data_IF_260593082810
#
_entry.id   IF_260593082810
#
_cell.length_a   1.000
_cell.length_b   1.000
_cell.length_c   1.000
_cell.angle_alpha   90.00
_cell.angle_beta   90.00
_cell.angle_gamma   90.00
#
_symmetry.space_group_name_H-M   'P 1'
#
loop_
_entity.id
_entity.type
_entity.pdbx_description
1 polymer ?
#
# COMPACT_ATOMS: atom_id res chain seq x y z
N UNK A 1 -5.46 -33.46 -26.10
CA UNK A 1 -5.67 -32.11 -25.59
C UNK A 1 -6.52 -31.13 -26.75
N UNK A 2 -8.01 -31.21 -25.59
CA UNK A 2 -9.20 -30.79 -26.20
C UNK A 2 -8.84 -29.62 -26.96
N UNK A 3 -9.65 -28.86 -28.55
CA UNK A 3 -9.08 -27.83 -28.85
C UNK A 3 -9.76 -26.81 -27.47
N UNK A 4 -10.48 -26.83 -26.50
CA UNK A 4 -10.54 -25.82 -25.31
C UNK A 4 -9.21 -25.46 -24.26
N UNK A 5 -9.09 -26.53 -24.14
CA UNK A 5 -7.55 -26.68 -23.29
C UNK A 5 -6.63 -26.09 -24.11
N UNK A 6 -6.52 -26.32 -24.86
CA UNK A 6 -5.58 -25.47 -25.91
C UNK A 6 -5.81 -23.68 -26.20
N UNK A 7 -6.84 -23.28 -26.09
CA UNK A 7 -7.50 -22.22 -26.42
C UNK A 7 -7.65 -20.93 -24.95
N UNK A 8 -7.54 -22.36 -24.00
CA UNK A 8 -7.25 -21.69 -22.34
C UNK A 8 -5.37 -21.39 -22.46
N UNK A 9 -5.13 -22.26 -22.44
CA UNK A 9 -3.18 -22.44 -22.47
C UNK A 9 -2.89 -20.64 -22.97
N UNK A 10 -3.65 -20.77 -24.52
CA UNK A 10 -3.13 -19.79 -25.16
C UNK A 10 -3.36 -18.61 -24.69
N UNK A 11 -4.78 -18.40 -24.30
CA UNK A 11 -5.38 -16.93 -23.41
C UNK A 11 -4.56 -16.69 -22.45
N UNK A 12 -4.19 -17.63 -21.33
CA UNK A 12 -3.64 -17.20 -20.30
C UNK A 12 -1.99 -16.57 -20.23
N UNK A 13 -1.18 -17.60 -21.40
CA UNK A 13 0.44 -17.75 -21.90
C UNK A 13 -0.08 -15.45 -22.52
N UNK A 14 -0.74 -15.23 -23.14
CA UNK A 14 -1.04 -14.21 -23.93
C UNK A 14 -1.24 -12.77 -22.86
N UNK A 15 -2.02 -13.30 -21.83
CA UNK A 15 -3.03 -12.37 -20.93
C UNK A 15 -1.37 -12.43 -19.84
N UNK A 16 -0.58 -13.17 -19.72
CA UNK A 16 1.07 -13.25 -19.18
C UNK A 16 1.87 -12.24 -19.61
N UNK A 17 2.36 -12.69 -21.28
CA UNK A 17 2.93 -11.64 -22.14
C UNK A 17 2.90 -10.10 -22.11
N UNK A 18 1.21 -9.79 -21.99
CA UNK A 18 1.11 -8.42 -22.01
C UNK A 18 1.10 -7.88 -20.66
N UNK A 19 0.82 -8.31 -19.26
CA UNK A 19 1.43 -7.62 -17.93
C UNK A 19 2.77 -7.78 -17.89
N UNK A 20 3.38 -8.99 -18.50
CA UNK A 20 5.31 -8.33 -18.87
C UNK A 20 5.54 -7.15 -19.01
N UNK A 21 5.02 -7.45 -20.23
CA UNK A 21 5.65 -6.23 -21.06
C UNK A 21 4.75 -4.25 -20.87
N UNK A 22 4.00 -4.76 -20.03
CA UNK A 22 3.13 -3.30 -19.45
C UNK A 22 4.28 -2.91 -18.17
N UNK A 23 4.94 -4.19 -17.34
CA UNK A 23 5.51 -3.63 -16.35
C UNK A 23 6.08 -3.43 -16.54
N UNK A 24 6.85 -4.08 -17.80
CA UNK A 24 8.77 -3.64 -18.04
C UNK A 24 8.25 -2.19 -18.77
N UNK A 25 7.36 -1.43 -19.20
CA UNK A 25 6.95 -0.26 -19.92
C UNK A 25 7.03 0.93 -19.17
N UNK A 26 6.37 -0.01 -17.83
CA UNK A 26 6.85 1.17 -16.45
C UNK A 26 7.99 1.05 -15.99
N UNK A 27 8.78 0.17 -16.19
CA UNK A 27 9.93 0.32 -14.99
C UNK A 27 10.81 0.83 -15.87
N UNK A 28 10.93 1.20 -17.26
CA UNK A 28 11.45 2.24 -18.40
C UNK A 28 10.91 3.50 -17.82
N UNK A 29 9.81 4.14 -17.69
CA UNK A 29 8.98 5.29 -17.44
C UNK A 29 9.62 5.72 -15.80
N UNK A 30 10.20 4.94 -15.29
CA UNK A 30 10.59 5.27 -14.10
C UNK A 30 12.15 5.18 -13.79
N UNK A 31 12.92 4.97 -15.15
CA UNK A 31 13.79 5.21 -15.17
C UNK A 31 14.43 6.34 -16.07
N UNK A 32 13.60 6.97 -17.09
CA UNK A 32 13.30 8.11 -17.58
C UNK A 32 13.29 9.09 -16.63
N UNK A 33 11.81 8.53 -15.83
CA UNK A 33 11.60 10.00 -14.35
C UNK A 33 12.69 9.85 -13.38
N UNK A 34 13.55 9.21 -13.92
CA UNK A 34 14.76 9.04 -12.41
C UNK A 34 16.03 10.40 -13.27
N UNK A 35 15.83 9.90 -14.55
CA UNK A 35 17.00 10.87 -15.00
C UNK A 35 16.69 11.89 -15.39
N UNK A 36 15.65 12.43 -15.82
CA UNK A 36 14.87 13.43 -16.16
C UNK A 36 14.24 14.48 -15.41
N UNK A 37 13.79 14.05 -14.39
CA UNK A 37 12.97 14.58 -13.12
C UNK A 37 13.42 14.59 -12.02
N UNK A 38 13.71 13.09 -11.25
CA UNK A 38 14.21 13.13 -9.98
C UNK A 38 15.48 13.55 -9.41
N UNK A 39 16.57 13.26 -10.58
CA UNK A 39 17.72 13.84 -10.12
C UNK A 39 17.75 15.10 -10.10
N UNK A 40 17.17 16.01 -11.41
CA UNK A 40 16.77 17.31 -11.58
C UNK A 40 16.00 18.23 -10.29
N UNK A 41 15.38 17.63 -10.08
CA UNK A 41 14.19 18.37 -9.21
C UNK A 41 14.40 18.19 -7.89
N UNK A 42 14.51 16.78 -7.91
CA UNK A 42 14.30 16.18 -6.24
C UNK A 42 15.47 15.14 -5.74
N UNK A 43 16.91 15.88 -6.05
CA UNK A 43 18.09 15.54 -5.96
C UNK A 43 18.12 15.62 -4.29
N UNK A 44 17.71 16.07 -3.39
CA UNK A 44 17.53 16.85 -1.99
C UNK A 44 17.19 15.48 -1.50
N UNK A 45 16.18 14.33 -2.32
CA UNK A 45 15.80 13.28 -1.17
C UNK A 45 17.17 12.23 -1.31
N UNK A 46 17.71 12.13 -2.49
CA UNK A 46 19.29 11.46 -2.75
C UNK A 46 19.17 11.02 -3.63
N UNK A 47 18.50 11.52 -4.98
CA UNK A 47 17.92 11.47 -5.99
C UNK A 47 19.49 11.50 -7.18
N UNK A 48 20.87 10.95 -7.41
CA UNK A 48 21.49 10.97 -7.91
C UNK A 48 21.45 10.68 -9.16
N UNK A 49 22.30 11.25 -10.08
CA UNK A 49 21.91 11.55 -11.48
C UNK A 49 22.17 9.65 -11.93
N UNK A 50 21.31 9.02 -12.53
CA UNK A 50 21.61 7.50 -12.71
C UNK A 50 22.61 6.98 -13.81
N UNK A 51 22.81 6.08 -13.26
CA UNK A 51 24.34 5.17 -14.37
C UNK A 51 23.42 3.98 -14.94
N UNK A 52 23.54 4.42 -16.14
CA UNK A 52 23.31 3.39 -17.22
C UNK A 52 24.27 2.04 -17.54
N UNK A 53 24.44 1.61 -16.13
CA UNK A 53 25.33 0.32 -16.78
C UNK A 53 24.56 -0.87 -17.14
N UNK A 54 25.57 -1.99 -17.69
CA UNK A 54 25.20 -3.21 -18.72
C UNK A 54 24.14 -3.81 -17.28
N UNK A 55 25.40 -3.94 -16.22
CA UNK A 55 25.11 -4.68 -14.88
C UNK A 55 23.65 -4.25 -14.40
N UNK A 56 23.66 -2.71 -14.24
CA UNK A 56 22.43 -2.15 -13.60
C UNK A 56 20.96 -2.93 -14.45
N UNK A 57 21.36 -2.36 -15.98
CA UNK A 57 20.17 -2.47 -16.96
C UNK A 57 19.62 -4.16 -16.63
N UNK A 58 20.66 -5.51 -16.51
CA UNK A 58 20.32 -6.29 -16.90
C UNK A 58 19.95 -7.45 -15.56
N UNK A 59 20.19 -6.40 -14.20
CA UNK A 59 19.52 -7.01 -12.92
C UNK A 59 18.37 -6.21 -12.91
N UNK A 60 17.72 -4.92 -13.51
CA UNK A 60 16.54 -4.53 -13.42
C UNK A 60 15.64 -5.59 -14.30
N UNK A 61 15.92 -5.71 -15.47
CA UNK A 61 15.24 -6.64 -16.18
C UNK A 61 14.96 -8.34 -15.71
N UNK A 62 16.16 -9.09 -14.79
CA UNK A 62 15.86 -10.14 -14.14
C UNK A 62 15.10 -9.70 -13.44
N UNK A 63 15.02 -8.72 -11.91
CA UNK A 63 14.42 -8.82 -10.86
C UNK A 63 12.94 -8.23 -11.13
N UNK A 64 12.74 -7.57 -12.20
CA UNK A 64 11.45 -7.06 -12.54
C UNK A 64 10.47 -8.35 -13.47
N UNK A 65 11.04 -9.03 -13.78
CA UNK A 65 10.96 -10.14 -15.05
C UNK A 65 10.36 -11.13 -14.06
N UNK A 66 11.40 -11.82 -12.86
CA UNK A 66 11.02 -12.94 -12.04
C UNK A 66 9.43 -12.89 -11.25
N UNK A 67 9.35 -11.83 -10.20
CA UNK A 67 7.93 -11.32 -9.77
C UNK A 67 6.74 -11.12 -11.06
N UNK A 68 7.00 -10.76 -12.39
CA UNK A 68 5.84 -10.64 -13.48
C UNK A 68 5.26 -11.62 -13.63
N UNK A 69 6.64 -13.12 -13.67
CA UNK A 69 5.95 -14.27 -14.05
C UNK A 69 4.99 -15.02 -13.26
N UNK A 70 4.85 -14.74 -12.06
CA UNK A 70 4.17 -15.37 -10.81
C UNK A 70 2.95 -14.59 -10.32
N UNK A 71 2.98 -13.31 -10.85
CA UNK A 71 1.78 -12.29 -10.29
C UNK A 71 0.44 -12.78 -10.63
N UNK A 72 -1.02 -12.57 -10.08
CA UNK A 72 -1.67 -13.15 -10.38
C UNK A 72 -2.63 -12.68 -11.52
N UNK A 73 -3.41 -13.27 -12.74
CA UNK A 73 -3.92 -12.99 -13.80
C UNK A 73 -4.94 -12.66 -13.74
N UNK A 74 -5.87 -12.78 -12.51
CA UNK A 74 -6.98 -11.95 -12.54
C UNK A 74 -7.26 -10.99 -11.07
N UNK A 75 -8.31 -10.13 -11.09
CA UNK A 75 -8.57 -10.02 -9.58
C UNK A 75 -9.64 -10.45 -9.06
N UNK A 76 -9.43 -12.27 -8.82
CA UNK A 76 -11.03 -12.63 -8.35
C UNK A 76 -10.37 -12.86 -6.59
N UNK A 77 -9.09 -12.08 -6.28
CA UNK A 77 -8.58 -12.36 -4.32
C UNK A 77 -8.14 -11.18 -4.11
N UNK A 78 -8.67 -10.66 -2.89
CA UNK A 78 -8.12 -9.64 -2.30
C UNK A 78 -6.02 -9.58 -2.26
N UNK A 79 -5.54 -10.22 -2.12
CA UNK A 79 -3.90 -10.21 -2.35
C UNK A 79 -4.14 -10.02 -3.97
N UNK A 80 -4.75 -10.11 -5.00
CA UNK A 80 -4.26 -9.11 -6.40
C UNK A 80 -4.00 -7.84 -5.86
N UNK A 81 -4.72 -6.56 -5.55
CA UNK A 81 -4.57 -5.64 -5.44
C UNK A 81 -3.69 -5.26 -4.32
N UNK A 82 -3.58 -5.50 -3.12
CA UNK A 82 -2.02 -5.47 -2.71
C UNK A 82 -0.94 -5.84 -3.01
N UNK A 83 -0.81 -6.88 -3.65
CA UNK A 83 0.14 -7.20 -4.60
C UNK A 83 0.84 -6.21 -5.89
N UNK A 84 -0.23 -5.94 -6.77
CA UNK A 84 -0.08 -5.16 -7.43
C UNK A 84 -0.03 -3.38 -6.94
N UNK A 85 -0.33 -2.91 -5.59
CA UNK A 85 0.00 -1.88 -5.19
C UNK A 85 1.36 -1.99 -4.64
N UNK A 86 2.10 -3.18 -3.64
CA UNK A 86 3.17 -3.66 -3.66
C UNK A 86 4.15 -3.36 -5.17
N UNK A 87 4.14 -4.05 -6.38
CA UNK A 87 4.35 -3.46 -7.63
C UNK A 87 4.83 -2.48 -8.03
N UNK A 88 3.69 -1.84 -8.29
CA UNK A 88 3.71 -0.45 -8.43
C UNK A 88 4.25 0.71 -7.51
N UNK A 89 4.12 0.70 -6.60
CA UNK A 89 4.45 1.88 -5.59
C UNK A 89 5.55 1.51 -5.01
N UNK A 90 5.82 0.39 -4.68
CA UNK A 90 7.72 -0.38 -3.85
C UNK A 90 8.51 -1.04 -4.98
N UNK A 91 7.76 -2.04 -5.37
CA UNK A 91 8.66 -3.05 -5.47
C UNK A 91 9.81 -2.55 -6.90
N UNK A 92 8.87 -1.88 -8.44
CA UNK A 92 9.51 -1.74 -9.48
C UNK A 92 10.39 -0.84 -9.45
N UNK A 93 9.69 1.11 -8.56
CA UNK A 93 10.69 1.71 -8.17
C UNK A 93 11.84 1.79 -7.30
N UNK A 94 11.73 0.39 -6.19
CA UNK A 94 13.34 0.09 -5.87
C UNK A 94 14.11 -0.57 -6.42
N UNK A 95 13.18 -1.54 -7.36
CA UNK A 95 14.31 -2.20 -7.81
C UNK A 95 15.00 -0.97 -8.89
N UNK A 96 14.31 -0.28 -9.44
CA UNK A 96 14.33 0.61 -11.12
C UNK A 96 15.78 1.18 -10.08
N UNK A 97 15.33 2.25 -8.74
CA UNK A 97 15.78 3.67 -8.60
C UNK A 97 16.79 3.41 -8.15
N UNK A 98 17.35 1.95 -7.12
CA UNK A 98 17.92 1.48 -6.21
C UNK A 98 18.91 1.16 -7.36
N UNK A 99 19.06 0.38 -8.51
CA UNK A 99 20.06 -0.48 -9.22
C UNK A 99 20.44 0.95 -10.13
N UNK A 100 20.31 2.02 -10.37
CA UNK A 100 20.36 2.93 -10.94
C UNK A 100 21.17 4.01 -10.63
N UNK A 101 21.03 4.55 -9.30
CA UNK A 101 21.48 5.95 -8.06
C UNK A 101 22.70 5.59 -7.99
N UNK A 102 23.43 5.19 -8.26
CA UNK A 102 25.09 5.01 -7.94
C UNK A 102 25.37 3.99 -9.05
N UNK A 103 27.00 4.15 -9.10
CA UNK A 103 27.93 3.44 -10.01
C UNK A 103 28.02 2.19 -9.66
N UNK A 104 27.93 2.09 -8.37
CA UNK A 104 28.21 0.38 -7.93
C UNK A 104 27.33 -0.01 -7.17
N UNK A 105 26.03 0.40 -6.96
CA UNK A 105 24.26 -0.21 -7.16
C UNK A 105 24.42 -1.40 -7.22
N UNK A 106 25.01 -2.18 -8.12
CA UNK A 106 24.81 -3.55 -8.65
C UNK A 106 25.24 -4.18 -7.18
N UNK A 107 26.65 -3.99 -6.88
CA UNK A 107 27.51 -4.92 -5.78
C UNK A 107 27.04 -4.56 -4.66
N UNK A 108 26.23 -3.11 -4.59
CA UNK A 108 25.61 -2.50 -3.22
C UNK A 108 24.09 -3.28 -2.69
N UNK A 109 23.04 -3.05 -3.73
CA UNK A 109 22.10 -3.25 -3.25
C UNK A 109 21.35 -5.05 -4.37
N UNK A 110 22.03 -5.64 -4.97
CA UNK A 110 21.85 -6.49 -5.56
C UNK A 110 20.86 -7.53 -4.44
N UNK A 111 22.07 -7.80 -3.38
CA UNK A 111 21.50 -9.20 -2.29
C UNK A 111 20.17 -8.25 -1.73
N UNK A 112 19.88 -7.40 -1.31
CA UNK A 112 18.92 -6.70 -0.98
C UNK A 112 17.62 -6.82 -1.63
N UNK A 113 17.68 -6.17 -2.73
CA UNK A 113 16.38 -6.20 -3.90
C UNK A 113 16.28 -7.64 -4.38
N UNK A 114 17.11 -8.77 -4.52
CA UNK A 114 17.00 -10.36 -4.77
C UNK A 114 16.42 -10.77 -3.49
N UNK A 115 16.93 -10.31 -2.64
CA UNK A 115 15.30 -10.53 -1.13
C UNK A 115 14.50 -10.39 -1.25
N UNK A 116 14.20 -8.99 -1.73
CA UNK A 116 12.57 -8.36 -2.23
C UNK A 116 11.79 -9.25 -3.05
N UNK A 117 12.49 -9.59 -4.14
CA UNK A 117 11.98 -10.19 -5.62
C UNK A 117 11.45 -11.44 -5.09
N UNK A 118 12.42 -12.48 -4.17
CA UNK A 118 12.28 -13.70 -3.56
C UNK A 118 11.06 -13.45 -2.86
N UNK A 119 11.15 -12.91 -1.68
CA UNK A 119 9.83 -12.30 -0.97
C UNK A 119 8.48 -11.84 -1.70
N UNK A 120 8.80 -10.97 -2.93
CA UNK A 120 7.11 -11.02 -3.99
C UNK A 120 6.85 -12.08 -4.22
N UNK A 121 8.01 -12.84 -5.51
CA UNK A 121 7.59 -14.34 -5.50
C UNK A 121 6.84 -15.07 -4.90
N UNK A 122 7.41 -15.48 -3.36
CA UNK A 122 6.85 -15.99 -2.67
C UNK A 122 5.44 -16.16 -1.97
N UNK A 123 5.17 -14.54 -1.94
CA UNK A 123 4.14 -13.94 -1.51
C UNK A 123 2.80 -14.11 -2.89
N UNK A 124 3.14 -14.29 -4.03
CA UNK A 124 2.50 -14.77 -5.24
C UNK A 124 2.32 -16.15 -5.70
N UNK A 125 2.98 -17.31 -5.15
CA UNK A 125 3.08 -18.35 -4.44
C UNK A 125 2.09 -18.72 -3.82
N UNK A 126 2.22 -17.94 -2.59
CA UNK A 126 1.00 -18.12 -1.61
C UNK A 126 -0.24 -17.73 -1.68
N UNK A 127 -0.49 -16.62 -2.37
CA UNK A 127 -2.08 -16.25 -3.57
C UNK A 127 -2.43 -17.26 -4.10
N UNK A 128 -1.64 -18.01 -4.46
CA UNK A 128 -2.39 -18.96 -5.55
C UNK A 128 -3.04 -20.18 -4.63
N UNK A 129 -2.30 -20.63 -3.60
CA UNK A 129 -2.85 -21.74 -2.56
C UNK A 129 -4.94 -22.09 -2.20
N UNK A 130 -5.55 -20.48 -2.35
CA UNK A 130 -6.21 -20.82 -2.08
C UNK A 130 -7.15 -21.08 -3.42
N UNK A 131 -8.55 -22.03 -3.43
CA UNK A 131 -8.89 -21.98 -4.82
C UNK A 131 -9.23 -20.15 -4.84
N UNK A 132 -10.21 -20.35 -6.21
CA UNK A 132 -11.22 -19.72 -6.57
C UNK A 132 -12.62 -20.05 -7.23
N UNK A 133 -12.82 -20.53 -6.38
CA UNK A 133 -14.28 -21.23 -6.71
C UNK A 133 -15.31 -20.24 -7.20
N UNK A 134 -15.95 -20.49 -7.87
CA UNK A 134 -17.49 -19.90 -8.74
C UNK A 134 -18.34 -19.61 -7.65
N UNK A 135 -18.48 -19.69 -6.04
CA UNK A 135 -19.40 -19.50 -5.41
C UNK A 135 -20.04 -18.25 -5.62
N UNK A 136 -21.05 -17.93 -5.56
CA UNK A 136 -22.00 -17.17 -5.35
C UNK A 136 -21.66 -15.71 -4.33
N UNK A 137 -21.86 -14.52 -5.03
CA UNK A 137 -21.00 -13.97 -4.57
C UNK A 137 -21.81 -13.51 -3.67
N UNK A 138 -21.72 -13.16 -2.47
CA UNK A 138 -22.43 -12.74 -1.21
C UNK A 138 -22.18 -10.96 -1.02
N UNK A 139 -23.44 -10.56 -1.37
CA UNK A 139 -23.56 -9.12 -0.31
C UNK A 139 -22.83 -9.06 0.87
N UNK A 140 -22.00 -7.86 1.55
CA UNK A 140 -22.29 -7.56 2.85
C UNK A 140 -23.27 -7.92 3.75
N UNK A 141 -23.22 -8.26 5.15
CA UNK A 141 -24.15 -8.77 6.01
C UNK A 141 -24.77 -7.34 6.28
N UNK A 142 -26.14 -7.24 6.34
CA UNK A 142 -26.37 -6.24 7.72
C UNK A 142 -25.86 -5.93 9.21
N UNK A 143 -25.65 -7.10 9.25
CA UNK A 143 -24.80 -6.87 10.67
C UNK A 143 -23.06 -6.10 10.13
N UNK A 144 -22.57 -6.71 9.43
CA UNK A 144 -21.35 -6.16 9.29
C UNK A 144 -21.46 -4.90 8.92
N UNK A 145 -22.60 -3.96 8.35
CA UNK A 145 -22.65 -3.11 7.98
C UNK A 145 -23.00 -1.88 9.07
N UNK A 146 -24.40 -2.83 9.69
CA UNK A 146 -24.35 -1.96 11.22
C UNK A 146 -23.40 -1.58 12.17
N UNK A 147 -22.31 -2.81 12.43
CA UNK A 147 -21.31 -2.45 13.50
C UNK A 147 -20.39 -1.75 12.77
N UNK A 148 -19.79 -1.48 11.53
CA UNK A 148 -19.28 -0.87 10.88
C UNK A 148 -19.93 0.95 11.02
N UNK A 149 -21.50 1.20 11.01
CA UNK A 149 -21.99 2.33 11.08
C UNK A 149 -22.05 2.95 12.69
N UNK A 150 -22.00 1.44 13.29
CA UNK A 150 -22.35 2.62 14.98
C UNK A 150 -20.32 2.85 15.69
N UNK A 151 -19.58 2.09 14.64
CA UNK A 151 -18.21 2.28 14.88
C UNK A 151 -17.70 3.91 14.03
N UNK A 152 -18.34 3.98 12.83
CA UNK A 152 -17.99 5.20 12.38
C UNK A 152 -18.78 6.39 13.46
N UNK A 153 -20.37 6.51 13.81
CA UNK A 153 -20.76 7.13 14.77
C UNK A 153 -19.99 7.16 16.53
N UNK A 154 -19.65 6.25 16.64
CA UNK A 154 -18.56 6.13 18.09
C UNK A 154 -17.52 6.79 17.99
N UNK A 155 -16.84 6.65 16.72
CA UNK A 155 -15.36 7.56 16.34
C UNK A 155 -15.74 8.92 15.82
N UNK A 156 -16.51 8.95 14.95
CA UNK A 156 -16.86 10.71 14.72
C UNK A 156 -17.47 11.54 16.54
N UNK A 157 -18.05 10.56 17.26
CA UNK A 157 -18.57 12.09 18.65
C UNK A 157 -17.24 11.50 19.41
N UNK A 158 -16.43 10.58 19.81
CA UNK A 158 -15.67 10.81 20.67
C UNK A 158 -14.63 11.98 20.09
N UNK A 159 -14.29 11.86 18.56
CA UNK A 159 -13.16 12.68 17.97
C UNK A 159 -13.71 14.24 18.22
N UNK A 160 -15.32 14.23 17.84
CA UNK A 160 -15.64 15.80 18.27
C UNK A 160 -15.51 16.09 19.65
N UNK A 161 -16.01 15.25 20.65
CA UNK A 161 -15.69 15.46 22.03
C UNK A 161 -14.23 16.21 22.39
N UNK A 162 -13.25 15.54 21.35
CA UNK A 162 -11.63 15.88 21.65
C UNK A 162 -11.45 17.06 20.84
N UNK A 163 -11.82 17.46 19.60
CA UNK A 163 -11.62 18.44 18.79
C UNK A 163 -12.21 18.96 18.22
N UNK A 164 -13.59 19.53 18.93
CA UNK A 164 -14.21 20.53 18.56
C UNK A 164 -13.90 21.65 18.29
N UNK A 165 -12.82 22.96 19.65
CA UNK A 165 -12.48 23.46 19.23
C UNK A 165 -11.51 23.80 18.55
N UNK A 166 -11.09 22.73 17.88
CA UNK A 166 -9.89 23.00 16.76
C UNK A 166 -10.16 22.81 14.97
N UNK A 167 -11.80 21.95 15.01
CA UNK A 167 -11.89 22.01 13.73
C UNK A 167 -12.23 23.23 12.47
N UNK A 168 -11.29 22.59 11.39
CA UNK A 168 -10.82 23.84 10.85
C UNK A 168 -10.71 23.44 9.19
N UNK A 169 -10.83 24.17 8.48
CA UNK A 169 -10.41 23.71 6.73
C UNK A 169 -8.96 24.64 6.80
N UNK A 170 -8.16 24.14 6.65
CA UNK A 170 -6.79 24.28 6.56
C UNK A 170 -6.43 24.66 5.18
N UNK A 171 -6.00 25.69 5.20
CA UNK A 171 -5.16 26.21 3.97
C UNK A 171 -4.03 25.67 3.71
N UNK A 172 -3.59 25.45 2.60
CA UNK A 172 -2.10 25.12 2.05
C UNK A 172 -1.00 25.57 3.46
N UNK A 173 -1.16 26.57 3.27
CA UNK A 173 -0.17 27.10 4.63
C UNK A 173 -0.51 27.12 6.31
N UNK A 174 -1.77 26.23 6.18
CA UNK A 174 -1.85 26.16 7.81
C UNK A 174 -1.83 24.87 7.39
N UNK A 175 -1.42 23.71 7.23
CA UNK A 175 -1.18 22.18 7.65
C UNK A 175 -0.62 21.56 8.19
N UNK A 176 0.51 22.31 8.63
CA UNK A 176 1.56 21.67 9.87
C UNK A 176 1.18 22.06 11.11
N UNK A 177 0.60 23.31 11.39
CA UNK A 177 -0.32 23.95 12.84
C UNK A 177 -1.03 23.04 12.49
N UNK A 178 -2.25 23.02 11.92
CA UNK A 178 -3.43 21.77 12.11
C UNK A 178 -3.06 20.39 12.27
N UNK A 179 -2.23 20.01 11.80
CA UNK A 179 -1.35 18.55 12.20
C UNK A 179 -0.70 18.36 13.73
N UNK A 180 -0.05 19.39 13.93
CA UNK A 180 0.09 19.57 15.94
C UNK A 180 -1.36 19.53 16.18
N UNK A 181 -2.13 20.55 15.87
CA UNK A 181 -3.36 21.02 16.71
C UNK A 181 -4.00 19.45 16.68
N UNK A 182 -4.27 18.36 15.15
CA UNK A 182 -4.95 17.58 15.53
C UNK A 182 -4.34 16.06 15.98
N UNK A 183 -2.52 16.42 16.71
CA UNK A 183 -2.00 15.14 17.08
C UNK A 183 -2.66 14.36 17.75
N UNK A 184 -2.49 12.92 17.79
CA UNK A 184 -3.64 12.13 18.72
C UNK A 184 -3.06 12.58 20.23
N UNK A 185 -3.99 12.67 21.11
CA UNK A 185 -4.15 13.22 22.64
C UNK A 185 -3.83 11.85 23.53
N UNK A 186 -4.31 10.88 23.01
CA UNK A 186 -4.34 9.99 23.40
C UNK A 186 -3.84 8.35 22.50
N UNK A 187 -3.43 6.97 22.89
CA UNK A 187 -3.52 5.96 21.62
C UNK A 187 -4.93 5.72 21.30
N UNK A 188 -5.48 5.66 22.07
CA UNK A 188 -7.22 5.66 21.98
C UNK A 188 -7.90 6.29 20.98
N UNK A 189 -7.73 7.67 21.17
CA UNK A 189 -8.07 8.88 20.33
C UNK A 189 -7.35 8.48 18.68
N UNK A 190 -6.06 8.38 18.70
CA UNK A 190 -5.44 8.25 17.57
C UNK A 190 -6.18 6.86 16.58
N UNK A 191 -5.89 5.64 17.66
CA UNK A 191 -6.74 4.37 16.72
C UNK A 191 -8.36 5.15 16.42
N UNK A 192 -9.22 5.66 16.67
CA UNK A 192 -10.20 6.26 16.12
C UNK A 192 -10.18 7.24 15.38
N UNK A 193 -9.36 8.17 14.88
CA UNK A 193 -9.01 8.87 13.83
C UNK A 193 -8.58 7.65 12.67
N UNK A 194 -7.61 6.55 12.82
CA UNK A 194 -7.04 6.00 11.78
C UNK A 194 -8.48 4.82 11.11
N UNK A 195 -8.83 4.62 12.07
CA UNK A 195 -10.23 3.04 11.78
C UNK A 195 -11.58 3.88 11.46
N UNK A 196 -11.58 5.68 11.50
CA UNK A 196 -12.56 6.18 10.74
C UNK A 196 -12.36 6.19 9.47
N UNK A 197 -10.91 6.89 8.98
CA UNK A 197 -10.48 7.03 7.96
C UNK A 197 -10.03 6.00 7.14
N UNK A 198 -9.49 5.09 7.63
CA UNK A 198 -8.96 3.98 6.84
C UNK A 198 -9.89 2.68 6.66
N UNK A 199 -10.80 2.25 7.64
CA UNK A 199 -11.67 1.32 7.99
C UNK A 199 -13.12 1.62 7.53
N UNK A 200 -13.66 1.97 8.63
CA UNK A 200 -15.71 1.82 8.50
C UNK A 200 -15.41 3.10 7.55
N UNK A 201 -15.12 4.20 7.31
CA UNK A 201 -15.33 5.02 6.10
C UNK A 201 -15.30 4.15 4.66
N UNK A 202 -14.15 3.65 4.29
CA UNK A 202 -14.18 3.08 3.08
C UNK A 202 -15.34 2.12 3.07
N UNK A 203 -15.33 1.30 4.09
CA UNK A 203 -16.65 0.25 3.85
C UNK A 203 -17.86 1.02 3.63
N UNK A 204 -18.03 1.62 4.37
CA UNK A 204 -19.39 2.28 4.11
C UNK A 204 -19.87 3.36 3.01
N UNK A 205 -18.45 3.95 2.67
CA UNK A 205 -18.57 4.69 1.27
C UNK A 205 -18.31 3.33 -0.21
N UNK A 206 -17.91 2.41 -0.18
CA UNK A 206 -18.33 1.72 -0.50
C UNK A 206 -19.15 1.35 -0.92
N UNK A 207 -19.67 0.51 0.07
CA UNK A 207 -21.06 -0.12 -0.14
C UNK A 207 -22.37 0.91 -0.01
N UNK A 208 -22.35 2.01 -0.14
CA UNK A 208 -23.53 3.52 -0.05
C UNK A 208 -23.27 3.41 -1.90
N UNK A 209 -22.11 3.71 -2.25
CA UNK A 209 -22.17 3.79 -3.49
C UNK A 209 -22.55 2.49 -4.33
N UNK A 210 -21.78 1.50 -4.05
CA UNK A 210 -22.37 0.15 -4.85
C UNK A 210 -23.95 -0.50 -5.14
N UNK A 211 -24.38 -0.13 -3.74
CA UNK A 211 -25.77 -0.32 -3.21
C UNK A 211 -27.05 0.42 -3.24
N UNK A 212 -26.45 1.44 -3.63
CA UNK A 212 -27.70 2.98 -3.40
C UNK A 212 -27.72 3.14 -1.74
N UNK A 213 -27.35 2.86 -0.95
CA UNK A 213 -27.54 3.56 0.42
C UNK A 213 -26.97 4.76 0.90
N UNK A 214 -27.82 5.75 0.05
CA UNK A 214 -27.58 7.01 0.59
C UNK A 214 -26.87 7.17 1.96
N UNK A 215 -27.11 7.04 3.25
CA UNK A 215 -27.04 7.09 4.59
C UNK A 215 -25.53 6.48 4.94
N UNK A 216 -25.66 5.64 4.30
CA UNK A 216 -23.93 4.48 4.53
C UNK A 216 -22.72 5.97 3.85
N UNK A 217 -23.30 6.13 2.58
CA UNK A 217 -22.54 7.18 1.85
C UNK A 217 -22.40 8.40 2.08
N UNK A 218 -23.17 9.08 3.01
CA UNK A 218 -23.11 10.34 3.56
C UNK A 218 -22.51 10.06 4.74
N UNK A 219 -22.72 9.06 5.53
CA UNK A 219 -21.44 9.13 7.03
C UNK A 219 -20.30 8.63 6.56
N UNK A 220 -20.16 7.84 5.70
CA UNK A 220 -18.55 7.92 5.23
C UNK A 220 -17.88 8.96 4.90
N UNK A 221 -18.98 9.90 4.01
CA UNK A 221 -18.19 10.78 3.05
C UNK A 221 -18.36 11.89 4.49
N UNK A 222 -19.08 12.24 5.11
CA UNK A 222 -18.71 13.06 6.79
C UNK A 222 -17.68 12.55 7.19
N UNK A 223 -17.29 11.63 7.27
CA UNK A 223 -16.16 10.52 8.35
C UNK A 223 -14.69 10.72 7.71
N UNK A 224 -14.67 10.80 6.42
CA UNK A 224 -13.80 11.16 5.49
C UNK A 224 -13.13 12.86 5.80
N UNK A 225 -14.03 13.74 5.28
CA UNK A 225 -14.13 15.19 5.91
C UNK A 225 -13.37 15.38 7.04
N UNK A 226 -14.61 14.75 7.71
CA UNK A 226 -14.06 14.92 9.83
C UNK A 226 -12.47 14.80 10.45
N UNK A 227 -12.45 13.62 9.59
CA UNK A 227 -10.83 13.35 9.77
C UNK A 227 -9.87 14.62 9.07
N UNK A 228 -10.04 14.62 8.07
CA UNK A 228 -9.23 15.57 7.77
C UNK A 228 -9.34 16.86 7.74
N UNK A 229 -10.51 17.57 8.63
CA UNK A 229 -10.66 18.66 9.31
C UNK A 229 -9.44 18.87 10.55
N UNK A 230 -9.72 17.44 11.11
CA UNK A 230 -8.36 17.49 12.36
C UNK A 230 -7.28 17.35 11.94
N UNK A 231 -6.97 16.62 11.05
CA UNK A 231 -5.72 16.28 10.98
C UNK A 231 -4.80 16.87 9.42
N UNK A 232 -5.50 17.73 8.51
CA UNK A 232 -5.55 17.78 7.58
C UNK A 232 -3.92 17.08 6.83
N UNK A 233 -4.70 15.59 6.89
CA UNK A 233 -4.23 14.64 6.00
C UNK A 233 -4.91 14.82 4.58
N UNK A 234 -4.02 14.92 3.68
CA UNK A 234 -4.30 15.05 2.40
C UNK A 234 -4.82 13.81 1.53
N UNK A 235 -4.01 12.65 2.56
CA UNK A 235 -4.39 11.20 1.73
C UNK A 235 -6.22 11.25 1.85
N UNK A 236 -6.64 11.34 3.26
CA UNK A 236 -7.85 11.02 3.63
C UNK A 236 -8.68 11.96 2.88
N UNK A 237 -8.57 13.47 2.61
CA UNK A 237 -9.57 13.86 1.99
C UNK A 237 -9.13 13.28 0.17
N UNK A 238 -8.12 12.72 -0.49
CA UNK A 238 -8.35 12.14 -1.77
C UNK A 238 -8.65 10.90 -1.92
N UNK A 239 -8.98 10.27 -0.59
CA UNK A 239 -9.29 8.47 -0.54
C UNK A 239 -10.86 8.68 -1.05
N UNK A 240 -11.84 9.51 -0.71
CA UNK A 240 -13.11 8.96 -1.35
C UNK A 240 -13.32 9.01 -3.18
N UNK A 241 -12.44 9.99 -3.43
CA UNK A 241 -12.59 9.81 -4.95
C UNK A 241 -11.64 9.14 -5.99
N UNK A 242 -10.90 8.34 -5.27
CA UNK A 242 -10.01 7.31 -5.50
C UNK A 242 -10.32 6.18 -5.41
N UNK A 243 -11.44 6.05 -4.08
CA UNK A 243 -12.59 5.02 -3.80
C UNK A 243 -13.81 4.64 -4.97
N UNK A 244 -13.81 5.86 -5.26
CA UNK A 244 -15.49 5.67 -6.29
C UNK A 244 -15.04 5.63 -7.44
N UNK A 245 -13.75 6.32 -7.82
CA UNK A 245 -13.02 5.55 -9.49
C UNK A 245 -12.76 4.25 -9.39
N UNK A 246 -12.53 3.60 -8.38
CA UNK A 246 -11.99 2.15 -8.22
C UNK A 246 -13.30 1.56 -8.42
N UNK A 247 -14.25 2.03 -7.50
CA UNK A 247 -15.79 1.10 -7.44
C UNK A 247 -16.66 1.51 -8.68
N UNK A 248 -16.56 2.52 -9.77
CA UNK A 248 -16.68 2.89 -10.65
C UNK A 248 -16.36 1.67 -11.53
N UNK A 249 -14.71 1.72 -11.88
CA UNK A 249 -14.33 0.80 -13.08
C UNK A 249 -14.62 -0.41 -12.54
N UNK A 250 -14.88 -1.15 -11.60
CA UNK A 250 -14.98 -2.09 -11.48
C UNK A 250 -16.49 -2.73 -11.64
N UNK A 251 -17.32 -1.75 -11.08
CA UNK A 251 -18.53 -1.84 -11.93
C UNK A 251 -19.31 -1.57 -12.68
N UNK A 252 -18.45 -1.44 -13.73
CA UNK A 252 -18.42 -1.11 -15.28
C UNK A 252 -18.21 -2.19 -15.89
N UNK A 253 -16.48 -2.08 -15.86
CA UNK A 253 -15.63 -3.43 -16.12
C UNK A 253 -16.09 -4.73 -16.14
N UNK A 254 -16.22 -4.88 -14.56
CA UNK A 254 -15.68 -5.71 -13.90
C UNK A 254 -14.59 -6.05 -12.92
N UNK A 255 -14.13 -6.91 -12.88
CA UNK A 255 -12.69 -7.74 -12.32
C UNK A 255 -11.27 -7.83 -13.30
N UNK A 256 -11.51 -7.63 -14.53
CA UNK A 256 -10.67 -8.03 -15.65
C UNK A 256 -9.48 -7.28 -15.41
N UNK A 257 -8.13 -8.33 -15.62
CA UNK A 257 -6.95 -7.89 -15.54
C UNK A 257 -6.76 -6.57 -16.51
N UNK A 258 -7.48 -6.50 -17.35
CA UNK A 258 -7.03 -5.13 -18.20
C UNK A 258 -6.91 -3.90 -17.50
N UNK A 259 -7.46 -3.64 -16.45
CA UNK A 259 -7.97 -2.32 -15.47
C UNK A 259 -6.29 -2.31 -14.31
N UNK A 260 -5.77 -3.66 -14.61
CA UNK A 260 -4.38 -3.75 -14.24
C UNK A 260 -3.10 -2.73 -15.29
N UNK A 261 -3.49 -3.10 -16.45
CA UNK A 261 -2.85 -3.10 -17.25
C UNK A 261 -3.10 -1.40 -17.90
N UNK A 262 -3.87 -0.68 -17.27
CA UNK A 262 -4.25 0.58 -17.48
C UNK A 262 -4.36 1.39 -16.51
N UNK A 263 -3.27 0.89 -15.63
CA UNK A 263 -2.71 0.98 -14.03
C UNK A 263 -1.44 0.99 -14.41
N UNK A 264 -0.82 0.60 -14.83
CA UNK A 264 0.76 0.48 -15.45
C UNK A 264 1.23 1.31 -16.04
N UNK A 265 0.14 1.41 -16.92
CA UNK A 265 0.17 2.38 -18.62
C UNK A 265 0.23 3.40 -18.40
N UNK A 266 -1.27 3.77 -17.41
CA UNK A 266 -1.17 4.95 -17.00
C UNK A 266 -0.39 5.71 -16.21
N UNK A 267 0.32 5.22 -15.50
CA UNK A 267 1.44 5.05 -14.62
C UNK A 267 3.02 5.80 -15.36
N UNK A 268 3.10 5.41 -16.01
CA UNK A 268 3.81 5.06 -17.04
C UNK A 268 3.83 6.32 -18.10
N UNK A 269 3.05 6.61 -18.69
CA UNK A 269 2.38 7.90 -19.27
C UNK A 269 2.16 9.20 -18.69
N UNK A 270 1.97 8.79 -17.03
CA UNK A 270 1.96 9.94 -16.40
C UNK A 270 3.47 10.23 -15.95
N UNK A 271 4.14 9.49 -15.36
CA UNK A 271 5.80 9.73 -15.18
C UNK A 271 6.43 10.46 -16.46
N UNK A 272 6.17 9.60 -17.64
CA UNK A 272 6.72 10.28 -18.67
C UNK A 272 6.08 11.83 -19.54
N UNK A 273 5.13 12.04 -18.75
CA UNK A 273 4.53 13.16 -18.99
C UNK A 273 5.37 14.64 -18.10
N UNK A 274 5.44 14.15 -17.00
CA UNK A 274 5.65 14.99 -15.70
C UNK A 274 7.08 15.31 -15.97
N UNK A 275 7.83 13.80 -16.76
CA UNK A 275 9.04 14.56 -16.89
C UNK A 275 9.55 15.45 -18.03
N UNK A 276 8.68 15.77 -19.53
CA UNK A 276 8.92 16.03 -20.26
C UNK A 276 8.19 17.78 -20.01
N UNK A 277 7.96 18.05 -18.97
CA UNK A 277 6.59 19.71 -19.12
C UNK A 277 6.64 19.73 -17.56
N UNK A 278 7.50 18.98 -16.88
CA UNK A 278 7.22 20.13 -15.20
C UNK A 278 8.31 20.95 -15.28
N UNK A 279 9.26 21.54 -16.39
CA UNK A 279 9.76 23.16 -16.18
C UNK A 279 8.60 24.06 -17.31
N UNK A 280 7.81 23.69 -18.17
CA UNK A 280 7.12 24.55 -18.66
C UNK A 280 5.48 24.82 -17.41
N UNK A 281 5.13 24.08 -16.31
CA UNK A 281 4.30 23.99 -15.34
C UNK A 281 4.18 23.91 -14.49
N UNK A 282 4.06 24.95 -13.31
CA UNK A 282 3.90 24.36 -11.81
C UNK A 282 2.91 23.65 -11.73
N UNK A 283 1.76 23.47 -12.40
CA UNK A 283 0.42 22.36 -12.12
C UNK A 283 1.21 21.08 -12.27
N UNK A 284 2.26 21.17 -13.34
CA UNK A 284 2.57 19.66 -13.85
C UNK A 284 4.24 19.32 -12.54
N UNK A 285 4.64 20.15 -12.33
CA UNK A 285 5.49 20.61 -11.18
C UNK A 285 4.90 19.92 -9.82
N UNK A 286 3.97 20.69 -9.64
CA UNK A 286 3.17 20.13 -8.31
C UNK A 286 2.59 18.58 -8.23
N UNK A 287 2.35 18.16 -9.49
CA UNK A 287 1.89 16.31 -9.94
C UNK A 287 3.07 15.93 -9.61
N UNK A 288 4.15 16.23 -10.31
CA UNK A 288 5.29 15.10 -10.18
C UNK A 288 5.32 15.11 -8.64
N UNK A 289 5.62 16.01 -7.86
CA UNK A 289 6.20 16.39 -6.48
C UNK A 289 5.21 15.62 -6.02
N UNK A 290 4.22 14.88 -5.98
CA UNK A 290 2.68 14.75 -5.27
C UNK A 290 2.71 13.14 -5.76
N UNK A 291 2.58 12.98 -6.60
CA UNK A 291 2.43 11.74 -7.44
C UNK A 291 3.61 10.89 -7.81
N UNK A 292 4.40 11.24 -8.42
CA UNK A 292 5.81 10.36 -8.89
C UNK A 292 7.12 10.13 -7.61
N UNK A 293 7.50 11.51 -7.39
CA UNK A 293 7.88 11.39 -6.48
C UNK A 293 7.74 10.99 -4.46
N UNK A 294 6.41 11.13 -4.54
CA UNK A 294 5.90 11.25 -2.81
C UNK A 294 5.45 9.99 -2.95
N UNK A 295 4.69 9.55 -3.85
CA UNK A 295 3.93 8.55 -3.92
C UNK A 295 5.03 7.19 -4.34
N UNK A 296 5.37 7.40 -5.64
CA UNK A 296 5.98 6.42 -6.33
C UNK A 296 7.50 6.24 -6.29
N UNK A 297 8.30 7.05 -6.10
CA UNK A 297 9.90 7.21 -6.18
C UNK A 297 10.73 6.83 -4.93
N UNK A 298 9.97 7.57 -3.98
CA UNK A 298 9.99 7.58 -2.34
C UNK A 298 10.18 6.57 -1.37
N UNK A 299 8.88 5.76 -2.01
CA UNK A 299 9.30 4.95 -1.41
C UNK A 299 9.84 3.48 -2.13
N UNK A 300 10.33 3.52 -3.10
CA UNK A 300 11.23 2.87 -3.62
C UNK A 300 12.86 2.93 -3.06
N UNK A 301 12.82 4.48 -3.11
CA UNK A 301 13.98 5.02 -2.62
C UNK A 301 14.84 4.11 -1.20
N UNK A 302 13.90 4.89 -0.67
CA UNK A 302 13.88 4.61 0.84
C UNK A 302 14.55 2.81 1.35
N UNK A 303 13.99 2.02 0.19
CA UNK A 303 14.48 0.79 0.56
C UNK A 303 16.29 0.68 0.66
N UNK A 304 16.62 1.21 -0.02
CA UNK A 304 18.47 1.62 -0.60
C UNK A 304 18.70 2.26 0.70
N UNK A 305 18.33 3.41 1.01
CA UNK A 305 18.60 4.35 2.09
C UNK A 305 18.18 3.91 3.86
N UNK A 306 17.41 2.80 3.96
CA UNK A 306 17.43 2.00 5.02
C UNK A 306 18.57 1.01 4.92
N UNK A 307 18.87 0.43 3.92
CA UNK A 307 20.07 -0.33 4.07
C UNK A 307 21.51 0.41 4.44
N UNK A 308 21.48 1.37 3.82
CA UNK A 308 22.93 1.70 3.69
C UNK A 308 23.27 2.84 5.07
N UNK A 309 21.86 2.88 5.81
CA UNK A 309 22.05 3.82 6.99
C UNK A 309 22.40 2.36 8.30
N UNK A 310 21.37 1.54 7.81
CA UNK A 310 21.27 0.26 9.53
C UNK A 310 22.36 -0.91 8.80
N UNK A 311 22.66 -1.01 7.68
CA UNK A 311 23.96 -2.08 7.44
C UNK A 311 24.94 -1.66 7.88
N UNK A 312 25.48 -0.49 8.28
CA UNK A 312 26.71 0.45 8.85
C UNK A 312 26.48 0.71 10.14
N UNK A 313 24.93 1.07 10.78
CA UNK A 313 24.81 1.44 12.02
C UNK A 313 24.55 0.33 13.24
N UNK A 314 24.15 -0.63 12.64
CA UNK A 314 23.63 -1.74 13.11
C UNK A 314 21.65 -2.38 12.56
N UNK A 315 21.92 -3.30 12.69
CA UNK A 315 20.22 -3.68 12.65
C UNK A 315 19.57 -3.69 13.82
N UNK A 316 18.13 -3.24 13.85
CA UNK A 316 17.39 -3.34 14.90
C UNK A 316 16.86 -4.30 15.68
N UNK A 317 16.12 -5.45 14.71
CA UNK A 317 15.88 -7.04 15.06
C UNK A 317 14.62 -6.84 15.81
N UNK A 318 13.44 -5.83 14.68
CA UNK A 318 12.32 -5.52 15.42
C UNK A 318 12.25 -4.71 16.82
N UNK A 319 13.44 -4.47 17.81
CA UNK A 319 13.26 -4.08 18.48
C UNK A 319 12.66 -2.71 18.50
N UNK A 320 12.73 -1.56 17.52
CA UNK A 320 11.70 -0.77 17.18
C UNK A 320 10.60 -1.00 17.25
N UNK A 321 9.73 -2.17 17.20
CA UNK A 321 8.39 -2.16 17.25
C UNK A 321 7.41 -2.41 18.72
N UNK A 322 6.66 -1.98 18.65
CA UNK A 322 6.04 -1.58 20.30
C UNK A 322 6.04 -2.68 21.04
N UNK A 323 5.17 -3.92 20.57
CA UNK A 323 5.53 -4.97 21.53
C UNK A 323 6.18 -5.88 21.21
N UNK A 324 7.25 -5.86 20.09
CA UNK A 324 8.02 -6.69 20.09
C UNK A 324 9.35 -6.14 21.09
N UNK A 325 9.62 -4.46 20.86
CA UNK A 325 10.95 -4.22 21.71
C UNK A 325 10.21 -4.23 23.02
N UNK A 326 9.31 -4.58 23.59
CA UNK A 326 9.12 -4.69 25.18
C UNK A 326 10.28 -6.06 25.88
N UNK A 327 9.87 -7.11 24.67
CA UNK A 327 11.04 -8.30 24.73
C UNK A 327 12.80 -8.43 24.83
N UNK A 328 13.11 -7.28 23.65
CA UNK A 328 13.80 -7.55 23.23
C UNK A 328 14.63 -6.07 23.68
N UNK A 329 15.74 -6.12 23.76
CA UNK A 329 17.02 -4.78 24.67
C UNK A 329 17.42 -4.18 23.02
N UNK A 330 17.06 -3.21 23.21
CA UNK A 330 17.78 -1.54 22.32
C UNK A 330 19.26 -1.88 21.79
N UNK A 331 19.47 -2.13 20.59
CA UNK A 331 20.81 -1.95 20.18
C UNK A 331 21.29 -1.08 20.55
N UNK A 332 23.11 -1.25 20.73
CA UNK A 332 24.05 -0.20 21.24
C UNK A 332 23.83 0.94 20.56
N UNK A 333 23.82 0.97 19.59
CA UNK A 333 23.74 2.29 18.37
C UNK A 333 22.41 3.25 18.45
N UNK A 334 21.44 2.59 19.02
CA UNK A 334 20.25 3.30 19.42
C UNK A 334 19.92 3.63 20.85
N UNK A 335 20.97 3.36 21.64
CA UNK A 335 20.24 3.07 23.10
C UNK A 335 20.40 4.87 23.54
N UNK A 336 20.80 5.69 23.39
CA UNK A 336 21.39 6.94 23.16
C UNK A 336 20.46 8.00 22.61
N UNK A 337 19.58 7.20 21.02
CA UNK A 337 19.28 7.76 20.42
C UNK A 337 18.16 8.97 20.92
N UNK A 338 17.71 9.89 20.95
CA UNK A 338 16.30 10.34 21.50
C UNK A 338 15.15 10.32 20.38
N UNK A 339 15.54 9.74 18.92
CA UNK A 339 14.56 9.57 18.27
C UNK A 339 14.29 8.02 18.07
N UNK A 340 14.50 7.23 18.77
CA UNK A 340 14.10 6.04 19.09
C UNK A 340 12.97 5.92 19.61
N UNK A 341 12.06 4.98 18.95
CA UNK A 341 12.16 3.84 18.44
C UNK A 341 11.53 4.21 16.75
N UNK A 342 11.61 5.37 16.57
CA UNK A 342 10.87 6.28 15.07
C UNK A 342 12.43 6.35 14.09
N UNK A 343 12.28 4.92 13.22
CA UNK A 343 13.33 5.03 12.86
C UNK A 343 13.31 6.20 11.09
N UNK A 344 11.60 6.36 11.22
CA UNK A 344 11.31 7.59 9.80
C UNK A 344 12.11 8.72 10.59
N UNK A 345 12.25 9.25 11.73
CA UNK A 345 13.05 9.95 12.54
C UNK A 345 14.76 10.22 12.23
N UNK A 346 14.86 8.96 12.58
CA UNK A 346 16.20 8.63 12.73
C UNK A 346 16.96 8.58 10.95
N UNK A 347 16.54 8.16 9.84
CA UNK A 347 16.64 8.18 8.75
C UNK A 347 16.69 9.96 8.22
N UNK A 348 15.62 10.60 8.58
CA UNK A 348 15.28 11.84 7.79
C UNK A 348 16.54 12.57 8.74
N UNK A 349 17.05 12.50 9.88
CA UNK A 349 18.24 13.43 10.54
C UNK A 349 19.02 13.12 9.67
N UNK A 350 19.67 11.31 9.89
CA UNK A 350 20.91 11.04 9.29
C UNK A 350 21.17 11.33 7.87
N UNK A 351 20.15 10.74 7.23
CA UNK A 351 20.48 10.80 5.95
C UNK A 351 20.05 11.93 4.71
N UNK A 352 19.48 12.92 5.26
CA UNK A 352 18.33 13.80 4.40
C UNK A 352 18.86 15.21 5.10
N UNK A 353 19.29 15.36 6.80
CA UNK A 353 19.95 16.39 7.11
C UNK A 353 18.80 17.28 7.66
N UNK A 354 17.05 16.45 7.89
CA UNK A 354 16.12 17.74 8.02
C UNK A 354 15.18 17.20 9.41
N UNK A 355 15.14 17.39 10.23
CA UNK A 355 14.10 17.81 11.60
C UNK A 355 12.53 16.97 11.33
N UNK A 356 12.58 16.38 10.60
CA UNK A 356 10.90 15.86 10.19
C UNK A 356 11.03 14.33 10.14
N UNK A 357 9.72 13.45 9.86
CA UNK A 357 9.60 12.20 9.96
C UNK A 357 9.09 11.42 8.43
N UNK A 358 10.13 10.91 8.00
CA UNK A 358 10.10 10.17 6.99
C UNK A 358 9.51 8.86 6.94
N UNK A 359 8.37 9.21 6.72
CA UNK A 359 7.38 7.31 6.32
C UNK A 359 7.78 6.04 5.30
N UNK A 360 8.21 5.07 5.74
CA UNK A 360 8.72 4.56 4.69
C UNK A 360 8.20 3.05 5.18
N UNK A 361 7.80 2.16 3.80
CA UNK A 361 7.11 1.02 3.53
C UNK A 361 7.74 -0.03 4.75
N UNK A 362 7.04 -0.90 4.72
CA UNK A 362 7.51 -2.56 5.78
C UNK A 362 8.47 -3.15 5.26
N UNK A 363 9.17 -2.87 4.17
CA UNK A 363 10.01 -3.85 3.29
C UNK A 363 11.20 -3.27 3.81
N UNK A 364 11.27 -1.52 4.28
CA UNK A 364 12.33 -1.02 4.70
C UNK A 364 12.45 -0.66 6.15
N UNK A 365 11.26 -0.35 6.95
CA UNK A 365 11.04 -0.31 8.03
C UNK A 365 10.97 -1.54 9.01
N UNK A 366 10.98 -2.83 8.16
CA UNK A 366 10.16 -4.05 8.92
C UNK A 366 10.72 -5.07 8.80
N UNK A 367 11.60 -4.76 7.43
CA UNK A 367 12.25 -5.50 6.67
C UNK A 367 13.93 -5.54 6.92
N UNK A 368 14.31 -4.30 5.93
CA UNK A 368 15.82 -4.05 5.91
C UNK A 368 16.01 -3.66 6.88
N UNK A 369 15.51 -2.51 8.07
CA UNK A 369 16.17 -2.00 9.24
C UNK A 369 16.11 -2.95 10.16
N UNK A 370 15.39 -4.32 10.30
CA UNK A 370 15.37 -5.77 10.91
C UNK A 370 17.49 -6.42 10.62
N UNK A 371 16.94 -7.07 9.19
CA UNK A 371 18.16 -8.42 9.59
C UNK A 371 18.43 -7.96 7.70
N UNK A 372 18.44 -6.46 7.15
CA UNK A 372 18.58 -6.31 6.05
C UNK A 372 18.27 -7.37 4.85
N UNK A 373 18.68 -7.95 3.93
CA UNK A 373 18.11 -8.89 2.98
C UNK A 373 17.27 -9.85 3.68
N UNK A 374 17.91 -10.52 4.52
CA UNK A 374 17.31 -11.68 5.67
C UNK A 374 15.38 -11.23 6.06
N UNK A 375 15.96 -9.97 6.86
CA UNK A 375 15.04 -9.19 7.19
C UNK A 375 13.86 -9.05 5.86
N UNK A 376 14.18 -8.13 4.79
CA UNK A 376 13.34 -8.55 3.68
C UNK A 376 12.49 -9.30 3.02
N UNK A 377 12.58 -10.63 3.60
CA UNK A 377 12.42 -11.93 2.88
C UNK A 377 11.79 -12.86 4.29
N UNK A 378 11.71 -12.59 5.04
CA UNK A 378 10.89 -13.09 6.70
C UNK A 378 9.48 -12.27 6.49
N UNK A 379 9.92 -10.89 6.16
CA UNK A 379 8.60 -9.67 6.35
C UNK A 379 7.61 -10.30 5.12
N UNK A 380 8.30 -10.03 4.07
CA UNK A 380 7.68 -10.45 2.76
C UNK A 380 6.86 -12.14 3.08
N UNK A 381 7.15 -12.73 3.64
CA UNK A 381 6.89 -14.14 4.14
C UNK A 381 5.39 -13.93 5.30
N UNK A 382 5.37 -13.04 6.05
CA UNK A 382 4.64 -12.86 6.75
C UNK A 382 3.87 -12.08 6.27
N UNK A 383 4.04 -11.29 5.26
CA UNK A 383 3.28 -10.46 4.71
C UNK A 383 2.08 -11.58 3.73
N UNK A 384 2.94 -12.38 3.13
CA UNK A 384 2.50 -13.28 1.76
C UNK A 384 1.49 -14.56 2.88
N UNK A 385 1.83 -14.43 4.12
CA UNK A 385 0.50 -15.45 5.06
C UNK A 385 -0.64 -14.51 5.61
N UNK A 386 -0.26 -13.58 5.45
CA UNK A 386 -1.32 -12.85 6.20
C UNK A 386 -2.35 -13.04 4.82
N UNK A 387 -2.07 -12.69 3.56
CA UNK A 387 -2.65 -12.50 2.55
C UNK A 387 -3.23 -13.60 2.09
N UNK A 388 -2.54 -15.02 2.40
CA UNK A 388 -3.08 -15.75 2.16
C UNK A 388 -4.61 -16.13 3.11
N UNK A 389 -4.55 -15.82 4.54
CA UNK A 389 -5.35 -15.53 5.54
C UNK A 389 -6.05 -14.93 4.92
N UNK A 390 -6.27 -13.86 4.18
CA UNK A 390 -7.53 -13.00 3.80
C UNK A 390 -8.27 -13.20 2.50
N UNK A 391 -6.88 -13.91 1.78
CA UNK A 391 -7.96 -14.96 0.93
C UNK A 391 -9.37 -15.61 0.42
N UNK A 392 -8.42 -16.66 1.89
CA UNK A 392 -9.37 -17.39 2.71
C UNK A 392 -10.65 -17.27 3.53
N UNK A 393 -10.56 -15.84 3.90
CA UNK A 393 -11.71 -15.74 4.81
C UNK A 393 -12.77 -14.99 3.90
N UNK A 394 -12.03 -14.25 2.80
CA UNK A 394 -12.73 -13.49 1.98
C UNK A 394 -13.39 -14.51 0.75
N UNK A 395 -13.24 -15.74 0.56
CA UNK A 395 -14.06 -16.62 -0.44
C UNK A 395 -15.26 -16.00 -0.04
N UNK A 396 -16.08 -16.58 -0.93
CA UNK A 396 -17.51 -16.59 -1.22
C UNK A 396 -18.05 -14.64 -1.27
N UNK A 397 -16.84 -13.97 -0.91
CA UNK A 397 -17.64 -12.56 -0.49
C UNK A 397 -17.71 -11.74 -2.29
N UNK A 398 -18.46 -10.73 -2.44
CA UNK A 398 -18.32 -9.75 -3.56
C UNK A 398 -17.28 -8.84 -3.65
N UNK A 399 -16.39 -9.75 -4.69
CA UNK A 399 -14.87 -8.49 -5.12
C UNK A 399 -14.94 -7.79 -5.72
N UNK A 400 -16.23 -6.87 -5.90
CA UNK A 400 -16.48 -5.80 -6.51
C UNK A 400 -16.81 -4.70 -5.73
N UNK A 401 -17.11 -5.15 -4.49
CA UNK A 401 -17.33 -4.85 -2.92
C UNK A 401 -15.72 -4.90 -2.35
N UNK A 402 -15.29 -6.00 -2.03
CA UNK A 402 -14.17 -6.05 -0.61
C UNK A 402 -12.80 -5.99 -1.56
N UNK A 403 -12.49 -4.90 -2.58
CA UNK A 403 -11.55 -5.06 -3.48
C UNK A 403 -11.32 -3.29 -3.24
N UNK A 404 -12.16 -2.46 -3.56
CA UNK A 404 -12.22 -1.56 -3.13
C UNK A 404 -12.21 -0.90 -2.19
N UNK A 405 -12.85 -1.64 -1.38
CA UNK A 405 -12.84 -1.15 0.68
C UNK A 405 -11.44 -1.58 1.05
N UNK A 406 -10.49 -2.79 0.48
CA UNK A 406 -9.48 -2.99 1.23
C UNK A 406 -8.24 -2.38 0.61
N UNK A 407 -8.77 -1.59 -0.55
CA UNK A 407 -8.01 -0.19 -1.36
C UNK A 407 -7.31 0.51 -0.39
N UNK A 408 -7.55 0.96 0.92
CA UNK A 408 -6.68 1.96 1.52
C UNK A 408 -5.76 1.22 2.44
N UNK A 409 -6.41 -0.39 2.96
CA UNK A 409 -5.16 -0.57 3.51
C UNK A 409 -3.94 -1.54 2.63
N UNK A 410 -4.19 -1.68 0.97
CA UNK A 410 -3.11 -1.76 0.15
C UNK A 410 -2.10 -0.75 -0.10
N UNK A 411 -2.62 0.88 -0.12
CA UNK A 411 -2.16 1.31 -0.35
C UNK A 411 -1.37 1.79 1.03
N UNK A 412 -1.82 1.56 2.30
CA UNK A 412 -0.94 2.19 3.36
C UNK A 412 -0.01 1.35 3.35
N UNK A 413 -0.28 -0.43 2.73
CA UNK A 413 0.69 -1.43 3.05
C UNK A 413 2.40 -0.49 2.27
N UNK A 414 1.86 0.32 1.48
CA UNK A 414 3.20 0.67 0.40
C UNK A 414 3.85 2.06 1.36
N UNK A 415 3.72 2.39 2.09
CA UNK A 415 3.91 3.47 3.16
C UNK A 415 3.84 3.62 4.38
N UNK A 416 3.91 2.49 5.18
CA UNK A 416 3.74 2.27 6.70
C UNK A 416 4.76 0.70 6.91
N UNK A 417 4.83 0.42 8.54
CA UNK A 417 5.16 -0.47 8.59
C UNK A 417 3.80 -1.72 8.35
N UNK A 418 4.21 -3.06 8.23
CA UNK A 418 3.18 -4.02 8.75
C UNK A 418 2.66 -4.25 9.73
N UNK A 419 3.70 -4.07 10.70
CA UNK A 419 2.83 -4.43 12.42
C UNK A 419 1.70 -3.44 12.89
N UNK A 420 1.88 -2.15 12.08
CA UNK A 420 1.15 -1.06 12.39
C UNK A 420 0.06 -0.95 11.26
N UNK A 421 -0.14 -1.66 9.92
CA UNK A 421 -0.66 -2.18 9.16
C UNK A 421 -2.05 -3.01 9.77
N UNK A 422 -1.03 -4.30 10.11
CA UNK A 422 -1.90 -5.13 11.21
C UNK A 422 -2.79 -5.04 12.03
N UNK A 423 -2.18 -4.04 13.45
CA UNK A 423 -2.90 -3.53 14.27
C UNK A 423 -3.98 -1.95 13.97
N UNK A 424 -2.90 -1.08 13.62
CA UNK A 424 -3.68 0.16 13.53
C UNK A 424 -4.60 0.53 12.26
N UNK A 425 -3.86 -0.08 11.10
CA UNK A 425 -4.62 0.20 10.01
C UNK A 425 -5.58 -1.02 9.52
N UNK A 426 -6.43 -1.35 10.55
CA UNK A 426 -7.13 -2.56 10.57
C UNK A 426 -7.20 -4.30 10.18
N UNK A 427 -5.55 -4.05 9.68
CA UNK A 427 -5.53 -5.96 9.41
C UNK A 427 -5.96 -6.97 9.65
N UNK A 428 -5.79 -6.56 10.96
CA UNK A 428 -6.92 -8.02 11.86
C UNK A 428 -8.18 -7.81 11.62
N UNK A 429 -8.55 -6.38 11.89
CA UNK A 429 -9.58 -6.27 11.95
C UNK A 429 -10.71 -6.70 10.89
N UNK A 430 -9.95 -6.98 9.15
CA UNK A 430 -10.84 -6.99 8.20
C UNK A 430 -11.02 -8.51 8.62
N UNK A 431 -9.98 -9.82 9.03
CA UNK A 431 -10.03 -11.05 9.05
C UNK A 431 -10.82 -11.23 10.07
N UNK A 432 -10.85 -10.58 11.15
CA UNK A 432 -11.98 -10.97 11.99
C UNK A 432 -13.50 -10.55 11.92
N UNK A 433 -13.96 -9.87 11.19
CA UNK A 433 -15.44 -9.37 10.21
C UNK A 433 -15.73 -10.17 9.55
N UNK A 434 -14.63 -10.31 8.37
CA UNK A 434 -15.04 -11.82 7.48
C UNK A 434 -14.95 -13.39 8.26
N UNK A 435 -14.96 -13.62 8.96
CA UNK A 435 -14.58 -14.38 9.76
C UNK A 435 -16.05 -14.65 10.12
N UNK A 436 -15.98 -13.71 11.18
CA UNK A 436 -17.82 -13.75 12.03
C UNK A 436 -18.82 -14.18 11.15
N UNK A 437 -18.57 -12.78 9.90
CA UNK A 437 -19.78 -12.67 8.34
C UNK A 437 -19.62 -14.78 7.99
N UNK A 438 -18.65 -15.07 7.70
CA UNK A 438 -18.69 -16.31 7.38
C UNK A 438 -19.21 -17.51 8.49
N UNK A 439 -19.15 -17.02 9.64
CA UNK A 439 -19.79 -18.21 10.48
C UNK A 439 -20.98 -17.99 10.74
N UNK A 440 -21.35 -16.45 10.89
CA UNK A 440 -22.65 -16.56 10.80
C UNK A 440 -23.73 -17.05 9.47
N UNK A 441 -23.30 -16.62 8.55
CA UNK A 441 -24.02 -17.53 7.15
C UNK A 441 -24.10 -18.97 7.74
N UNK A 442 -22.86 -19.82 8.17
CA UNK A 442 -22.80 -21.03 8.37
C UNK A 442 -24.36 -21.57 9.44
N UNK A 443 -24.72 -20.88 10.61
CA UNK A 443 -25.56 -20.77 11.62
C UNK A 443 -27.05 -20.37 10.82
N UNK A 444 -27.31 -20.29 9.61
CA UNK A 444 -28.26 -20.77 9.00
C UNK A 444 -29.07 -21.99 9.10
N UNK A 445 -30.17 -21.49 10.26
CA UNK A 445 -31.44 -23.11 10.79
C UNK A 445 -31.99 -23.11 9.55
N UNK A 446 -31.77 -25.01 9.40
CA UNK A 446 -32.44 -25.45 8.53
C UNK A 446 -33.53 -24.98 8.31
N UNK A 447 -33.85 -24.75 6.87
CA UNK A 447 -35.50 -24.47 6.61
C UNK A 447 -36.53 -25.68 6.82
N UNK A 448 -36.87 -25.15 8.00
CA UNK A 448 -38.59 -26.12 7.87
C UNK A 448 -39.32 -26.20 6.39
N UNK A 449 -39.05 -27.77 6.14
CA UNK A 449 -39.90 -27.69 5.12
C UNK A 449 -41.21 -27.05 5.38
N UNK A 450 -41.67 -26.50 4.64
CA UNK A 450 -43.15 -26.10 4.21
C UNK A 450 -43.30 -27.47 3.46
N UNK A 451 -44.57 -28.54 4.03
CA UNK A 451 -45.14 -29.54 3.27
C UNK A 451 -46.37 -28.68 2.83
#
# INVERSE_FOLDING_TARGET
>A
MSSDTLKYFYSISRTRLILIFMIFVYSVSVAIGHKYYLSVEQSFWGFNEPDFNAGALFSIAILTFLPSMVLPTNLSRPSAIFLYSLMFFVYVPAVVIGMLNFEDSVSRYLGILGSFCLGVVFCCILSRLVSTDKEDCKEPSRFLIFMNFIGSLSCIFLLFLTYKDILSFSGLDDIYLQREKGAATSLFIGYCQVYLAYVFSPILFVYGYLYRRIMSFALASFGFLFVFMITAERTVLLLPFVLLGISFVFKRRGLAISNIYYLFFGGAFFIVLISMFFEYSSFVSELGVYFFTRTVAIPGLFVSQYYDLFSVQGYTHWSHVSVIGKLLDVPAAYMNDEKWPALGKILAERVLGIQSQSNANFVATDGVAAWGGLGVFIICSIYGFWLLILDWVSKGWDKIFILPALFPLAFVSTNGSLFTLLTSFGGFYWILVLLLDKYKLTMKVPRVNER
#
